data_IF_641452552068
#
_entry.id   IF_641452552068
#
_cell.length_a   1.000
_cell.length_b   1.000
_cell.length_c   1.000
_cell.angle_alpha   90.00
_cell.angle_beta   90.00
_cell.angle_gamma   90.00
#
_symmetry.space_group_name_H-M   'P 1'
#
loop_
_entity.id
_entity.type
_entity.pdbx_description
1 polymer ?
#
# COMPACT_ATOMS: atom_id res chain seq x y z
N UNK A 1 -16.98 -30.57 -16.96
CA UNK A 1 -15.76 -30.14 -15.55
C UNK A 1 -15.45 -29.08 -16.09
N UNK A 2 -15.76 -27.78 -15.42
CA UNK A 2 -15.06 -26.65 -15.54
C UNK A 2 -13.68 -26.63 -15.10
N UNK A 3 -12.99 -26.61 -16.45
CA UNK A 3 -11.29 -25.92 -16.32
C UNK A 3 -11.60 -24.62 -15.14
N UNK A 4 -10.96 -24.84 -14.05
CA UNK A 4 -10.81 -23.57 -13.70
C UNK A 4 -9.15 -23.39 -13.39
N UNK A 5 -8.36 -22.38 -14.92
CA UNK A 5 -7.60 -22.36 -15.16
C UNK A 5 -6.80 -21.74 -14.19
N UNK A 6 -5.55 -22.58 -13.55
CA UNK A 6 -4.31 -21.79 -12.50
C UNK A 6 -5.11 -21.75 -11.16
N UNK A 7 -4.97 -22.23 -10.11
CA UNK A 7 -4.93 -21.90 -8.81
C UNK A 7 -3.48 -21.02 -8.67
N UNK A 8 -4.13 -19.79 -8.20
CA UNK A 8 -2.79 -18.65 -7.44
C UNK A 8 -1.54 -19.69 -6.93
N UNK A 9 -1.92 -20.69 -6.18
CA UNK A 9 -1.11 -21.69 -5.18
C UNK A 9 -0.09 -22.19 -6.09
N UNK A 10 -0.37 -22.84 -7.40
CA UNK A 10 0.39 -23.84 -8.58
C UNK A 10 1.19 -22.73 -9.11
N UNK A 11 1.28 -20.99 -9.07
CA UNK A 11 2.17 -19.82 -9.64
C UNK A 11 3.45 -19.91 -8.90
N UNK A 12 4.73 -21.02 -9.73
CA UNK A 12 5.54 -21.24 -8.80
C UNK A 12 6.25 -19.16 -8.96
N UNK A 13 6.32 -18.54 -9.79
CA UNK A 13 6.49 -17.22 -10.01
C UNK A 13 5.49 -16.26 -10.06
N UNK A 14 5.40 -15.72 -9.28
CA UNK A 14 4.18 -14.22 -8.95
C UNK A 14 4.76 -12.92 -9.29
N UNK A 15 5.86 -13.22 -10.55
CA UNK A 15 5.98 -12.55 -11.47
C UNK A 15 5.13 -12.46 -12.73
N UNK A 16 4.31 -13.94 -12.68
CA UNK A 16 3.89 -14.39 -14.33
C UNK A 16 2.05 -13.46 -13.84
N UNK A 17 1.89 -13.24 -12.16
CA UNK A 17 0.35 -12.57 -11.98
C UNK A 17 0.35 -11.13 -12.19
N UNK A 18 -0.16 -11.28 -13.78
CA UNK A 18 -0.63 -9.86 -14.08
C UNK A 18 -2.17 -9.19 -13.36
N UNK A 19 -2.15 -8.39 -12.83
CA UNK A 19 -3.19 -7.35 -12.22
C UNK A 19 -3.88 -6.38 -13.52
N UNK A 20 -5.23 -6.49 -13.49
CA UNK A 20 -5.94 -5.54 -14.45
C UNK A 20 -6.45 -4.08 -13.74
N UNK A 21 -6.09 -2.83 -13.68
CA UNK A 21 -6.41 -1.97 -12.81
C UNK A 21 -7.55 -1.25 -13.67
N UNK A 22 -8.72 -1.30 -13.64
CA UNK A 22 -9.94 -0.40 -14.13
C UNK A 22 -10.00 0.87 -13.41
N UNK A 23 -9.85 2.14 -13.30
CA UNK A 23 -10.33 3.60 -12.75
C UNK A 23 -10.59 4.49 -14.26
N UNK A 24 -11.28 5.52 -13.36
CA UNK A 24 -11.51 6.33 -14.15
C UNK A 24 -11.84 6.15 -15.77
N UNK A 25 -12.41 5.07 -16.57
CA UNK A 25 -12.73 4.68 -17.82
C UNK A 25 -11.28 4.10 -18.51
N UNK A 26 -9.94 3.78 -17.62
CA UNK A 26 -8.70 3.88 -17.72
C UNK A 26 -8.95 2.26 -17.72
N UNK A 27 -8.49 1.51 -18.37
CA UNK A 27 -8.01 0.51 -18.15
C UNK A 27 -6.13 0.06 -17.96
N UNK A 28 -5.27 -0.32 -17.09
CA UNK A 28 -4.15 -0.54 -16.75
C UNK A 28 -3.85 -2.18 -16.45
N UNK A 29 -2.22 -2.84 -17.11
CA UNK A 29 -2.22 -3.71 -16.74
C UNK A 29 -0.60 -3.80 -16.04
N UNK A 30 -0.22 -4.25 -14.48
CA UNK A 30 0.89 -4.55 -14.07
C UNK A 30 1.00 -5.65 -13.35
N UNK A 31 2.18 -6.08 -13.28
CA UNK A 31 2.79 -7.27 -12.57
C UNK A 31 2.41 -7.19 -11.18
N UNK A 32 1.79 -7.91 -10.45
CA UNK A 32 0.84 -8.15 -8.93
C UNK A 32 2.45 -7.45 -7.95
N UNK A 33 3.45 -7.87 -8.34
CA UNK A 33 4.54 -8.02 -7.14
C UNK A 33 5.40 -6.38 -7.55
N UNK A 34 5.12 -6.02 -8.47
CA UNK A 34 5.22 -4.12 -8.84
C UNK A 34 4.64 -3.22 -8.22
N UNK A 35 3.35 -3.09 -8.19
CA UNK A 35 2.21 -2.60 -7.43
C UNK A 35 2.31 -3.37 -6.00
N UNK A 36 2.10 -4.43 -5.71
CA UNK A 36 2.65 -4.69 -3.84
C UNK A 36 3.58 -3.88 -3.74
N UNK A 37 4.85 -4.19 -4.52
CA UNK A 37 6.12 -2.86 -3.80
C UNK A 37 5.88 -1.13 -3.48
N UNK A 38 5.51 -1.31 -4.99
CA UNK A 38 4.85 0.72 -4.43
C UNK A 38 3.83 0.48 -3.51
N UNK A 39 2.74 -0.08 -3.12
CA UNK A 39 1.62 0.29 -2.34
C UNK A 39 2.94 0.13 -0.86
N UNK A 40 3.75 -0.63 -0.75
CA UNK A 40 4.14 -0.67 0.23
C UNK A 40 5.02 -0.26 1.14
N UNK A 41 5.82 0.51 -0.23
CA UNK A 41 6.87 1.86 0.16
C UNK A 41 5.99 2.91 0.15
N UNK A 42 5.01 3.38 -0.08
CA UNK A 42 4.25 3.96 -0.07
C UNK A 42 3.32 4.06 1.32
N UNK A 43 2.96 2.95 1.47
CA UNK A 43 2.70 2.76 3.10
C UNK A 43 3.36 3.35 4.04
N UNK A 44 4.28 2.60 4.18
CA UNK A 44 5.89 2.91 4.94
C UNK A 44 5.77 4.48 4.97
N UNK A 45 6.06 5.15 4.24
CA UNK A 45 6.30 6.60 3.92
C UNK A 45 5.02 7.51 4.85
N UNK A 46 3.80 7.06 4.17
CA UNK A 46 2.92 7.49 4.95
C UNK A 46 3.05 7.32 6.69
N UNK A 47 3.14 6.10 7.08
CA UNK A 47 3.27 5.69 8.60
C UNK A 47 4.23 6.38 8.99
N UNK A 48 6.00 6.43 8.68
CA UNK A 48 6.80 7.63 9.35
C UNK A 48 6.62 8.80 9.24
N UNK A 49 5.47 9.42 8.71
CA UNK A 49 4.89 11.12 8.19
C UNK A 49 4.00 10.98 9.67
N UNK A 50 3.30 10.11 10.02
CA UNK A 50 1.72 9.90 10.27
C UNK A 50 2.90 9.66 12.21
N UNK A 51 4.09 9.38 12.23
CA UNK A 51 4.60 9.45 13.51
C UNK A 51 4.89 10.57 13.74
N UNK A 52 5.90 11.22 12.90
CA UNK A 52 6.17 12.64 13.15
C UNK A 52 5.47 13.56 13.42
N UNK A 53 4.46 13.57 12.77
CA UNK A 53 3.29 14.26 12.78
C UNK A 53 2.76 14.04 14.43
N UNK A 54 2.20 12.73 14.85
CA UNK A 54 2.25 12.31 15.98
C UNK A 54 2.84 13.30 17.34
N UNK A 55 4.38 12.85 17.15
CA UNK A 55 5.23 13.23 18.27
C UNK A 55 5.27 14.77 18.29
N UNK A 56 4.94 15.72 16.80
CA UNK A 56 4.58 17.31 17.08
C UNK A 56 3.51 17.29 17.70
N UNK A 57 2.27 16.57 17.56
CA UNK A 57 1.09 16.86 18.08
C UNK A 57 1.58 16.61 19.77
N UNK A 58 2.49 15.79 20.40
CA UNK A 58 2.39 15.61 21.27
C UNK A 58 3.13 16.75 22.02
N UNK A 59 4.32 17.16 21.52
CA UNK A 59 5.18 17.79 22.16
C UNK A 59 4.14 19.61 21.87
N UNK A 60 2.96 20.05 21.25
CA UNK A 60 2.61 21.56 20.97
C UNK A 60 1.41 21.05 22.42
N UNK A 61 0.92 19.95 22.19
CA UNK A 61 -0.38 19.93 23.80
C UNK A 61 0.55 19.87 25.47
N UNK A 62 1.65 19.48 25.16
CA UNK A 62 2.51 19.66 26.89
C UNK A 62 3.12 21.28 27.08
N UNK A 63 3.50 21.55 25.52
CA UNK A 63 3.70 23.31 25.38
C UNK A 63 3.03 24.16 26.13
N UNK A 64 1.67 23.88 25.45
CA UNK A 64 0.04 24.33 25.99
C UNK A 64 -0.36 23.92 27.23
N UNK A 65 -0.12 22.96 27.98
CA UNK A 65 -0.43 23.03 29.41
C UNK A 65 0.67 23.73 30.19
N UNK A 66 1.85 23.83 29.84
CA UNK A 66 2.74 24.55 30.90
C UNK A 66 2.26 26.29 30.91
N UNK A 67 1.78 26.88 30.00
CA UNK A 67 1.61 28.25 29.68
C UNK A 67 -0.18 28.58 30.54
N UNK A 68 -0.72 27.38 31.24
CA UNK A 68 -2.22 27.66 32.17
C UNK A 68 -1.42 27.97 33.51
#
# INVERSE_FOLDING_TARGET
>A
MALFPFSIADIDDPEHIRVVLYASARMGHAPLNALLKGIYKDITQISQRLDVLEKQLKTTDLDSNKHE
#
